data_IF_084118826181
#
_entry.id   IF_084118826181
#
_cell.length_a   1.000
_cell.length_b   1.000
_cell.length_c   1.000
_cell.angle_alpha   90.00
_cell.angle_beta   90.00
_cell.angle_gamma   90.00
#
_symmetry.space_group_name_H-M   'P 1'
#
loop_
_entity.id
_entity.type
_entity.pdbx_description
1 polymer ?
#
# COMPACT_ATOMS: atom_id res chain seq x y z
N UNK A 1 -17.25 -3.12 22.74
CA UNK A 1 -15.69 -2.67 21.46
C UNK A 1 -15.18 -1.33 21.36
N UNK A 2 -13.69 -1.11 22.12
CA UNK A 2 -13.20 0.07 21.19
C UNK A 2 -12.75 -0.21 20.11
N UNK A 3 -13.36 0.91 19.27
CA UNK A 3 -12.70 0.90 17.93
C UNK A 3 -11.18 1.22 17.86
N UNK A 4 -10.39 0.46 17.24
CA UNK A 4 -9.04 0.79 17.13
C UNK A 4 -9.35 1.75 16.24
N UNK A 5 -8.24 2.53 16.18
CA UNK A 5 -8.08 3.96 15.30
C UNK A 5 -7.30 3.42 13.84
N UNK A 6 -7.95 3.33 12.89
CA UNK A 6 -6.86 3.43 11.09
C UNK A 6 -6.22 4.03 11.17
N UNK A 7 -4.88 4.30 10.79
CA UNK A 7 -4.21 5.40 10.03
C UNK A 7 -4.45 5.15 8.41
N UNK A 8 -3.89 6.21 8.04
CA UNK A 8 -3.92 6.07 6.40
C UNK A 8 -2.09 5.78 6.08
N UNK A 9 -1.60 4.74 4.87
CA UNK A 9 -0.91 4.52 4.71
C UNK A 9 -0.18 4.55 3.18
N UNK A 10 0.96 5.34 2.82
CA UNK A 10 1.24 5.25 1.01
C UNK A 10 2.28 3.96 1.47
N UNK A 11 1.88 2.66 0.63
CA UNK A 11 2.61 1.75 0.25
C UNK A 11 3.45 2.16 -1.21
N UNK A 12 4.28 2.20 -1.20
CA UNK A 12 5.13 1.89 -2.59
C UNK A 12 5.48 0.52 -2.80
N UNK A 13 5.52 -0.06 -3.87
CA UNK A 13 6.01 -1.45 -3.97
C UNK A 13 6.69 -1.05 -5.47
N UNK A 14 7.95 -2.22 -5.71
CA UNK A 14 8.94 -2.04 -6.98
C UNK A 14 8.35 -3.51 -7.25
N UNK A 15 8.09 -3.51 -8.86
CA UNK A 15 7.17 -5.00 -9.57
C UNK A 15 8.37 -5.34 -10.70
N UNK A 16 8.49 -6.45 -10.70
CA UNK A 16 9.51 -6.91 -11.69
C UNK A 16 8.60 -6.95 -13.01
N UNK A 17 8.86 -6.41 -13.60
CA UNK A 17 8.65 -6.63 -15.37
C UNK A 17 9.41 -7.32 -16.28
N UNK A 18 8.98 -7.87 -17.47
CA UNK A 18 10.02 -8.00 -18.37
C UNK A 18 10.81 -7.45 -19.03
N UNK A 19 10.82 -5.98 -18.87
CA UNK A 19 12.34 -5.06 -19.08
C UNK A 19 12.17 -3.81 -18.20
N UNK A 20 11.56 -3.43 -17.20
CA UNK A 20 11.85 -2.36 -16.20
C UNK A 20 10.87 -2.70 -15.04
N UNK A 21 11.72 -2.01 -13.83
CA UNK A 21 11.48 -2.21 -12.50
C UNK A 21 9.84 -1.42 -12.66
N UNK A 22 8.74 -1.70 -12.50
CA UNK A 22 7.49 -0.99 -12.39
C UNK A 22 7.67 -0.65 -10.84
N UNK A 23 6.81 0.29 -10.79
CA UNK A 23 6.49 1.24 -9.28
C UNK A 23 5.03 1.42 -9.38
N UNK A 24 4.39 0.35 -8.63
CA UNK A 24 2.83 0.91 -8.26
C UNK A 24 2.55 1.47 -6.68
N UNK A 25 2.02 2.00 -6.55
CA UNK A 25 1.62 3.13 -5.13
C UNK A 25 0.22 2.83 -4.67
N UNK A 26 0.51 2.53 -3.32
CA UNK A 26 -1.44 2.02 -3.02
C UNK A 26 -1.24 3.12 -1.75
N UNK A 27 -2.81 3.14 -1.59
CA UNK A 27 -2.92 4.07 -0.35
C UNK A 27 -3.90 2.79 0.42
N UNK A 28 -3.22 2.51 2.19
CA UNK A 28 -3.91 2.04 2.41
C UNK A 28 -4.59 2.34 3.62
N UNK A 29 -5.91 1.99 4.18
CA UNK A 29 -6.35 2.55 5.74
C UNK A 29 -6.24 0.99 6.37
N UNK A 30 -4.94 1.08 7.55
CA UNK A 30 -4.64 -0.03 8.31
C UNK A 30 -4.24 0.60 10.07
N UNK A 31 -3.99 -0.73 10.58
CA UNK A 31 -4.29 -0.67 11.83
C UNK A 31 -2.48 -0.05 12.61
N UNK A 32 -1.82 -0.59 11.53
CA UNK A 32 -0.46 -0.16 11.45
C UNK A 32 0.30 -0.56 10.08
N UNK A 33 1.34 0.25 10.14
CA UNK A 33 2.35 -0.51 8.57
C UNK A 33 2.51 -1.96 8.48
N UNK A 34 2.23 -2.91 9.03
CA UNK A 34 2.43 -4.07 9.15
C UNK A 34 1.63 -5.12 8.85
N UNK A 35 0.12 -4.72 8.88
CA UNK A 35 -0.87 -4.94 8.20
C UNK A 35 -1.24 -4.38 6.79
N UNK A 36 -1.07 -2.70 6.63
CA UNK A 36 -0.91 -2.25 5.49
C UNK A 36 -0.20 -2.94 3.97
N UNK A 37 1.53 -3.64 4.50
CA UNK A 37 1.98 -3.97 3.67
C UNK A 37 0.91 -6.07 3.27
N UNK A 38 0.79 -6.24 4.29
CA UNK A 38 -0.24 -7.51 3.94
C UNK A 38 -1.46 -7.22 2.91
N UNK A 39 -1.90 -6.55 3.63
CA UNK A 39 -3.33 -5.96 2.47
C UNK A 39 -2.37 -5.71 1.33
N UNK A 40 -1.53 -5.51 1.02
CA UNK A 40 -0.67 -4.88 -0.48
C UNK A 40 -0.26 -6.35 -1.42
N UNK A 41 0.40 -6.80 -0.63
CA UNK A 41 0.30 -8.01 -0.75
C UNK A 41 -0.71 -8.90 -0.76
N UNK A 42 -1.68 -8.75 -0.33
CA UNK A 42 -2.72 -10.26 -0.74
C UNK A 42 -3.39 -9.80 -2.22
N UNK A 43 -3.29 -8.42 -2.30
CA UNK A 43 -4.10 -7.64 -3.66
C UNK A 43 -2.88 -7.76 -4.99
N UNK A 44 -1.40 -7.66 -4.76
CA UNK A 44 -0.83 -8.28 -5.66
C UNK A 44 -0.80 -9.62 -5.84
N UNK A 45 -0.81 -10.48 -6.80
CA UNK A 45 0.10 -12.04 -7.00
C UNK A 45 1.49 -11.75 -6.26
N UNK A 46 1.43 -13.07 -5.48
CA UNK A 46 3.06 -12.25 -4.23
C UNK A 46 4.48 -12.34 -4.90
N UNK A 47 4.32 -13.53 -6.30
CA UNK A 47 5.90 -13.77 -6.33
C UNK A 47 6.54 -12.39 -7.72
N UNK A 48 5.92 -11.20 -7.42
CA UNK A 48 6.12 -10.02 -8.26
C UNK A 48 7.33 -8.81 -7.64
N UNK A 49 7.02 -8.86 -6.22
CA UNK A 49 7.12 -7.83 -5.47
C UNK A 49 8.49 -7.68 -4.92
N UNK A 50 9.43 -6.86 -4.99
CA UNK A 50 10.93 -6.87 -4.64
C UNK A 50 11.13 -6.34 -3.17
N UNK A 51 10.41 -5.26 -3.29
CA UNK A 51 10.50 -4.25 -2.00
C UNK A 51 9.40 -3.29 -1.37
N UNK A 52 9.39 -2.81 -0.35
CA UNK A 52 8.60 -1.79 0.13
C UNK A 52 8.58 -0.98 0.91
N UNK A 53 8.31 0.65 0.38
CA UNK A 53 8.35 1.32 0.95
C UNK A 53 7.02 1.61 1.61
N UNK A 54 6.67 1.92 2.97
CA UNK A 54 5.95 2.27 3.91
C UNK A 54 5.78 3.51 4.62
N UNK A 55 4.80 4.91 4.23
CA UNK A 55 4.93 6.00 5.11
C UNK A 55 3.60 5.74 5.92
N UNK A 56 3.41 6.23 6.74
CA UNK A 56 2.14 6.99 7.26
C UNK A 56 1.93 8.69 7.04
N UNK A 57 0.70 8.37 6.41
CA UNK A 57 0.53 10.22 5.94
C UNK A 57 -0.43 10.59 6.56
N UNK A 58 -0.30 12.09 7.22
CA UNK A 58 -1.67 12.88 7.39
C UNK A 58 -2.57 13.25 6.70
N UNK A 59 -2.28 13.72 5.04
CA UNK A 59 -2.72 14.21 4.81
C UNK A 59 -3.28 13.57 3.46
N UNK A 60 -4.05 13.86 2.64
CA UNK A 60 -4.65 13.65 1.20
C UNK A 60 -3.61 13.14 0.56
N UNK A 61 -3.16 12.70 -0.46
CA UNK A 61 -2.09 12.96 -1.31
C UNK A 61 -2.62 13.46 -2.38
N UNK A 62 -2.68 15.11 -2.68
CA UNK A 62 -3.13 15.59 -3.40
C UNK A 62 -2.33 15.42 -4.75
N UNK A 63 -1.83 14.66 -5.13
CA UNK A 63 -1.05 14.08 -6.87
C UNK A 63 -1.13 12.62 -7.00
N UNK A 64 -1.50 11.89 -6.21
CA UNK A 64 -1.62 10.73 -6.58
C UNK A 64 -2.46 9.86 -7.39
N UNK A 65 -2.84 8.90 -8.25
CA UNK A 65 -3.84 8.49 -8.77
C UNK A 65 -4.00 7.38 -7.98
N UNK A 66 -4.77 7.41 -7.22
CA UNK A 66 -5.22 6.48 -6.51
C UNK A 66 -5.64 4.96 -7.20
N UNK A 67 -5.19 3.68 -7.31
CA UNK A 67 -5.54 2.98 -7.74
C UNK A 67 -6.59 1.72 -7.45
N UNK A 68 -6.93 2.25 -5.93
CA UNK A 68 -7.91 1.44 -5.28
C UNK A 68 -8.03 1.68 -4.03
N UNK A 69 -9.02 1.59 -2.98
CA UNK A 69 -9.11 1.29 -1.48
C UNK A 69 -9.89 0.24 -1.35
N UNK A 70 -9.25 -0.55 -0.42
CA UNK A 70 -9.55 -1.90 0.28
C UNK A 70 -9.88 -1.39 1.57
N UNK A 71 -11.40 -1.15 1.58
CA UNK A 71 -12.13 -1.04 2.97
C UNK A 71 -12.37 -2.48 3.48
N UNK A 72 -12.06 -3.20 4.29
CA UNK A 72 -12.55 -4.55 5.45
C UNK A 72 -13.31 -3.74 6.19
#
# INVERSE_FOLDING_TARGET
MRAMALSLYRVVTFVRGSDFESVATFVVLARNSERAEELVRSFLKRDDIKEFSIVEVDTEPTHEHVLGVIVT
#
